data_IF_434897197597
#
_entry.id   IF_434897197597
#
_cell.length_a   1.000
_cell.length_b   1.000
_cell.length_c   1.000
_cell.angle_alpha   90.00
_cell.angle_beta   90.00
_cell.angle_gamma   90.00
#
_symmetry.space_group_name_H-M   'P 1'
#
loop_
_entity.id
_entity.type
_entity.pdbx_description
1 polymer ?
#
# COMPACT_ATOMS: atom_id res chain seq x y z
N UNK A 1 -19.33 50.25 -14.47
CA UNK A 1 -20.20 49.29 -14.63
C UNK A 1 -19.12 48.01 -14.69
N UNK A 2 -18.83 46.99 -13.80
CA UNK A 2 -18.48 45.82 -13.87
C UNK A 2 -19.21 44.58 -13.79
N UNK A 3 -19.38 43.95 -14.68
CA UNK A 3 -20.01 42.49 -14.57
C UNK A 3 -18.44 41.43 -15.00
N UNK A 4 -18.09 40.75 -14.13
CA UNK A 4 -17.25 39.77 -13.90
C UNK A 4 -18.37 38.52 -13.75
N UNK A 5 -18.60 37.92 -15.34
CA UNK A 5 -19.24 36.68 -14.97
C UNK A 5 -18.23 35.44 -14.53
N UNK A 6 -17.97 35.13 -13.59
CA UNK A 6 -16.63 33.95 -13.30
C UNK A 6 -17.97 32.59 -13.24
N UNK A 7 -18.00 32.55 -14.27
CA UNK A 7 -18.39 30.75 -14.62
C UNK A 7 -17.21 29.66 -13.74
N UNK A 8 -17.66 29.09 -12.70
CA UNK A 8 -17.22 28.19 -12.48
C UNK A 8 -17.25 26.86 -12.83
N UNK A 9 -16.42 26.33 -13.47
CA UNK A 9 -16.64 24.89 -13.76
C UNK A 9 -17.05 24.13 -13.17
N UNK A 10 -18.00 23.57 -13.09
CA UNK A 10 -18.68 22.31 -12.52
C UNK A 10 -17.38 20.77 -12.22
N UNK A 11 -16.90 21.10 -11.72
CA UNK A 11 -16.07 19.95 -11.12
C UNK A 11 -16.93 18.69 -11.01
N UNK A 12 -17.23 18.02 -12.11
CA UNK A 12 -18.12 16.51 -12.24
C UNK A 12 -16.79 15.31 -11.67
N UNK A 13 -17.08 15.04 -10.29
CA UNK A 13 -16.09 14.05 -9.74
C UNK A 13 -17.05 12.88 -9.94
N UNK A 14 -17.00 11.87 -10.80
CA UNK A 14 -17.01 10.38 -11.43
C UNK A 14 -16.32 9.69 -10.08
N UNK A 15 -16.93 9.42 -9.42
CA UNK A 15 -16.79 8.53 -8.83
C UNK A 15 -16.88 6.62 -8.83
N UNK A 16 -16.15 6.65 -9.27
CA UNK A 16 -16.47 5.10 -9.70
C UNK A 16 -17.29 4.15 -8.84
N UNK A 17 -18.91 4.37 -9.26
CA UNK A 17 -19.66 3.93 -8.19
C UNK A 17 -20.41 3.29 -8.50
N UNK A 18 -20.05 2.15 -9.33
CA UNK A 18 -19.55 0.66 -9.66
C UNK A 18 -19.40 -0.58 -8.22
N UNK A 19 -17.57 0.25 -7.74
CA UNK A 19 -17.06 -0.48 -7.12
C UNK A 19 -17.19 -0.21 -5.54
N UNK A 20 -17.67 1.36 -5.33
CA UNK A 20 -18.00 1.79 -4.02
C UNK A 20 -18.92 1.49 -4.27
N UNK A 21 -20.14 1.11 -4.79
CA UNK A 21 -21.40 0.70 -4.48
C UNK A 21 -21.59 -1.07 -3.91
N UNK A 22 -20.82 -1.80 -4.37
CA UNK A 22 -20.34 -3.63 -3.88
C UNK A 22 -20.00 -3.16 -2.43
N UNK A 23 -18.89 -2.23 -2.24
CA UNK A 23 -18.25 -2.11 -0.80
C UNK A 23 -19.37 -1.64 -0.08
N UNK A 24 -20.02 -0.40 -0.52
CA UNK A 24 -20.70 -0.49 0.57
C UNK A 24 -22.06 -1.16 1.30
N UNK A 25 -22.21 -2.12 -0.02
CA UNK A 25 -23.04 -2.65 1.17
C UNK A 25 -22.23 -4.23 1.65
N UNK A 26 -21.53 -4.28 1.79
CA UNK A 26 -20.33 -5.43 2.47
C UNK A 26 -20.37 -4.37 4.02
N UNK A 27 -20.81 -4.73 4.98
CA UNK A 27 -20.52 -4.46 6.46
C UNK A 27 -19.31 -4.89 6.75
N UNK A 28 -18.79 -3.97 7.32
CA UNK A 28 -17.49 -4.45 8.03
C UNK A 28 -15.98 -4.21 6.59
N UNK A 29 -15.98 -4.15 5.38
CA UNK A 29 -15.42 -3.31 4.90
C UNK A 29 -15.10 -1.89 4.70
N UNK A 30 -13.86 -1.27 4.77
CA UNK A 30 -13.38 -0.40 4.64
C UNK A 30 -12.19 -0.26 3.74
N UNK A 31 -12.36 0.91 2.50
CA UNK A 31 -11.48 1.15 1.70
C UNK A 31 -10.05 2.20 2.17
N UNK A 32 -9.13 2.07 2.86
CA UNK A 32 -8.29 3.29 3.00
C UNK A 32 -7.83 4.03 1.66
N UNK A 33 -8.08 5.41 2.01
CA UNK A 33 -7.58 6.34 0.67
C UNK A 33 -6.25 5.91 0.70
N UNK A 34 -5.41 6.12 -0.60
CA UNK A 34 -4.19 6.27 -0.50
C UNK A 34 -3.42 7.67 0.35
N UNK A 35 -4.84 8.88 -0.01
CA UNK A 35 -3.94 10.22 0.32
C UNK A 35 -4.14 10.30 2.14
N UNK A 36 -4.88 8.83 2.35
CA UNK A 36 -4.68 8.96 3.92
C UNK A 36 -3.68 8.25 4.42
N UNK A 37 -3.01 7.41 3.60
CA UNK A 37 -1.81 6.59 3.81
C UNK A 37 -0.51 7.44 3.54
N UNK A 38 -0.42 8.07 2.93
CA UNK A 38 0.89 9.39 2.57
C UNK A 38 0.97 10.73 3.44
N UNK A 39 -0.54 10.84 4.17
CA UNK A 39 -0.51 11.77 5.18
C UNK A 39 -0.68 11.74 6.56
N UNK A 40 -0.54 10.19 6.64
CA UNK A 40 -0.53 9.15 7.86
C UNK A 40 0.68 10.08 8.41
N UNK A 41 1.05 10.38 10.01
CA UNK A 41 2.28 10.88 10.15
C UNK A 41 2.71 9.56 10.79
N UNK A 42 4.23 9.04 10.40
CA UNK A 42 4.60 7.74 10.50
C UNK A 42 6.16 8.13 11.29
N UNK A 43 6.07 7.12 12.48
CA UNK A 43 7.27 7.18 13.13
C UNK A 43 9.08 7.13 11.73
N UNK A 44 9.41 7.82 11.99
CA UNK A 44 10.61 8.06 10.87
C UNK A 44 10.51 8.52 9.75
N UNK A 45 9.34 9.52 9.49
CA UNK A 45 8.74 10.51 8.36
C UNK A 45 8.71 9.05 7.70
N UNK A 46 8.63 7.78 7.07
CA UNK A 46 8.08 7.11 6.37
C UNK A 46 6.12 6.68 6.46
N UNK A 47 5.48 7.08 5.63
CA UNK A 47 4.47 6.68 4.95
C UNK A 47 4.41 5.21 4.99
N UNK A 48 3.39 4.44 5.64
CA UNK A 48 3.24 2.96 5.90
C UNK A 48 1.91 2.22 6.28
N UNK A 49 1.98 1.24 5.08
CA UNK A 49 0.21 0.51 5.27
C UNK A 49 0.12 0.38 6.53
N UNK A 50 0.53 -0.43 7.14
CA UNK A 50 -0.08 -1.29 8.05
C UNK A 50 0.00 -0.02 9.42
N UNK A 51 1.07 0.87 9.35
CA UNK A 51 0.50 1.68 10.68
C UNK A 51 -0.29 2.75 10.22
N UNK A 52 -0.94 2.96 9.58
CA UNK A 52 -2.26 3.38 8.74
C UNK A 52 -3.44 2.46 9.28
N UNK A 53 -3.35 1.23 9.08
CA UNK A 53 -4.26 0.71 9.60
C UNK A 53 -4.22 0.26 11.06
N UNK A 54 -3.21 0.60 12.03
CA UNK A 54 -3.50 0.45 12.99
C UNK A 54 -3.85 1.10 13.92
N UNK A 55 -4.09 2.87 13.18
CA UNK A 55 -4.91 4.07 13.64
C UNK A 55 -6.54 3.75 13.47
N UNK A 56 -6.62 2.70 12.42
CA UNK A 56 -8.42 2.68 12.18
C UNK A 56 -9.19 1.99 13.33
N UNK A 57 -10.53 2.81 13.47
CA UNK A 57 -11.33 2.18 14.92
C UNK A 57 -11.73 0.60 15.01
N UNK A 58 -11.33 0.03 15.80
CA UNK A 58 -11.63 -1.25 16.03
C UNK A 58 -10.19 -1.94 15.81
N UNK A 59 -9.01 -1.42 15.54
CA UNK A 59 -8.19 -1.77 15.24
C UNK A 59 -6.65 -1.48 16.34
N UNK A 60 -5.87 -2.68 17.03
CA UNK A 60 -5.15 -2.19 17.91
C UNK A 60 -4.37 -2.37 17.33
N UNK A 61 -3.02 -1.67 17.68
CA UNK A 61 -1.10 -2.29 17.81
C UNK A 61 -0.83 -2.87 18.77
N UNK A 62 0.12 -4.15 18.40
CA UNK A 62 0.21 -4.27 18.99
C UNK A 62 1.40 -3.60 19.96
N UNK A 63 2.60 -4.47 20.78
CA UNK A 63 3.99 -3.97 21.43
C UNK A 63 4.46 -2.79 20.68
N UNK A 64 4.62 -1.83 20.98
CA UNK A 64 5.75 -0.94 20.03
C UNK A 64 6.68 -1.25 19.09
N UNK A 65 6.44 -0.66 17.82
CA UNK A 65 7.38 -1.70 17.27
C UNK A 65 7.13 -3.11 16.70
N UNK A 66 6.24 -3.63 16.83
CA UNK A 66 5.28 -4.61 16.72
C UNK A 66 4.62 -4.08 15.03
N UNK A 67 4.36 -4.92 14.14
CA UNK A 67 3.56 -4.74 12.84
C UNK A 67 2.05 -5.62 13.03
N UNK A 68 2.13 -6.38 14.11
CA UNK A 68 1.01 -7.17 14.95
C UNK A 68 -0.33 -5.98 14.89
N UNK A 69 -1.27 -6.61 13.92
CA UNK A 69 -2.67 -6.08 14.11
C UNK A 69 -3.59 -6.81 15.12
N UNK A 70 -3.96 -6.32 15.93
CA UNK A 70 -5.22 -7.16 16.82
C UNK A 70 -6.26 -6.49 16.23
N UNK A 71 -7.13 -7.06 15.52
CA UNK A 71 -8.59 -6.56 14.85
C UNK A 71 -9.99 -7.42 15.71
N UNK A 72 -10.74 -6.18 16.02
CA UNK A 72 -11.42 -6.94 16.54
C UNK A 72 -11.49 -8.46 17.78
N UNK A 73 -10.49 -8.26 18.67
CA UNK A 73 -9.74 -9.20 19.45
C UNK A 73 -9.07 -10.33 19.22
N UNK A 74 -8.86 -10.57 17.96
CA UNK A 74 -8.26 -11.39 17.36
C UNK A 74 -7.05 -11.00 17.73
N UNK A 75 -5.78 -12.31 17.19
CA UNK A 75 -4.34 -12.05 17.72
C UNK A 75 -3.99 -11.95 15.82
N UNK A 76 -2.63 -11.58 15.70
CA UNK A 76 -2.36 -11.00 14.80
C UNK A 76 -1.96 -12.54 13.47
N UNK A 77 -2.08 -13.62 13.94
CA UNK A 77 -1.85 -14.78 13.14
C UNK A 77 -3.24 -15.00 12.68
N UNK A 78 -4.27 -14.92 12.99
CA UNK A 78 -5.75 -14.64 12.66
C UNK A 78 -5.90 -13.81 11.26
N UNK A 79 -5.16 -12.74 10.69
CA UNK A 79 -5.31 -12.01 9.78
C UNK A 79 -5.26 -12.20 8.63
N UNK A 80 -5.89 -12.30 7.56
CA UNK A 80 -5.15 -12.64 6.45
C UNK A 80 -4.99 -11.39 5.87
N UNK A 81 -3.29 -11.52 4.94
CA UNK A 81 -2.97 -10.56 4.66
C UNK A 81 -2.73 -10.38 3.05
N UNK A 82 -2.95 -9.89 1.82
CA UNK A 82 -2.98 -10.29 0.72
C UNK A 82 -2.36 -9.20 0.10
N UNK A 83 -1.10 -9.41 -0.60
CA UNK A 83 -0.83 -8.52 -2.05
C UNK A 83 -1.09 -9.13 -3.24
N UNK A 84 -1.90 -8.41 -3.75
CA UNK A 84 -2.83 -8.81 -5.61
C UNK A 84 -3.28 -9.72 -5.06
N UNK A 85 -4.33 -10.63 -4.05
CA UNK A 85 -4.49 -11.42 -3.82
C UNK A 85 -3.54 -13.14 -3.26
N UNK A 86 -2.19 -12.75 -3.07
CA UNK A 86 -1.44 -13.94 -3.14
C UNK A 86 -1.55 -13.26 -1.19
N UNK A 87 -1.32 -14.39 -0.16
CA UNK A 87 -0.88 -14.38 1.03
C UNK A 87 0.72 -13.81 1.23
N UNK A 88 0.79 -12.84 2.00
CA UNK A 88 2.02 -12.78 2.55
C UNK A 88 2.06 -12.82 4.31
N UNK A 89 3.26 -13.61 4.41
CA UNK A 89 3.05 -14.15 5.77
C UNK A 89 4.26 -13.23 6.98
N UNK A 90 5.17 -12.84 5.81
CA UNK A 90 5.84 -11.47 6.94
C UNK A 90 5.62 -10.04 6.22
N UNK A 91 5.35 -9.51 6.90
CA UNK A 91 4.56 -8.40 6.54
C UNK A 91 5.21 -7.16 6.78
N UNK A 92 6.72 -7.33 7.40
CA UNK A 92 7.76 -6.49 8.22
C UNK A 92 8.79 -6.51 8.19
N UNK A 93 9.46 -5.34 7.88
CA UNK A 93 11.35 -5.31 8.40
C UNK A 93 11.17 -4.50 9.99
N UNK A 94 12.49 -4.72 10.16
CA UNK A 94 13.23 -4.27 11.83
C UNK A 94 12.02 -3.98 12.48
N UNK A 95 11.49 -5.46 13.00
CA UNK A 95 10.76 -5.66 14.43
C UNK A 95 9.38 -4.59 13.90
N UNK A 96 9.02 -4.83 12.70
CA UNK A 96 7.73 -4.22 12.77
C UNK A 96 7.42 -2.64 12.51
N UNK A 97 8.64 -1.67 12.43
CA UNK A 97 8.96 -0.12 12.16
C UNK A 97 8.88 -0.16 10.63
N UNK A 98 9.00 -0.88 9.84
CA UNK A 98 8.75 -0.62 8.21
C UNK A 98 8.02 -2.05 8.01
N UNK A 99 6.59 -1.25 7.17
CA UNK A 99 5.82 -2.86 6.37
C UNK A 99 6.43 -3.14 5.48
N UNK A 100 6.54 -4.22 4.78
CA UNK A 100 6.78 -4.44 3.37
C UNK A 100 5.96 -3.94 1.88
N UNK A 101 5.20 -3.07 1.93
CA UNK A 101 4.36 -2.35 1.48
C UNK A 101 4.36 -1.21 0.81
N UNK A 102 5.06 -0.75 0.04
CA UNK A 102 5.71 0.59 -0.86
C UNK A 102 4.00 1.14 -0.85
N UNK A 103 4.10 2.45 -0.14
CA UNK A 103 2.80 3.11 -0.68
C UNK A 103 2.84 3.59 -2.03
N UNK A 104 4.29 3.87 -2.97
CA UNK A 104 3.72 4.88 -3.64
C UNK A 104 3.64 3.64 -5.10
N UNK A 105 4.15 2.17 -4.50
CA UNK A 105 3.31 0.98 -5.69
C UNK A 105 1.96 0.68 -5.54
N UNK A 106 1.41 0.89 -4.06
CA UNK A 106 0.06 0.50 -3.72
C UNK A 106 -0.89 1.37 -4.33
N UNK A 107 -2.18 0.84 -4.95
CA UNK A 107 -3.07 1.41 -5.42
C UNK A 107 -4.38 1.52 -4.85
N UNK A 108 -4.58 0.61 -4.15
CA UNK A 108 -5.93 0.44 -3.31
C UNK A 108 -5.34 -0.70 -2.05
N UNK A 109 -6.32 -0.20 -1.10
CA UNK A 109 -6.10 -1.26 0.51
C UNK A 109 -7.27 -1.19 1.14
N UNK A 110 -8.21 -2.58 1.03
CA UNK A 110 -9.00 -3.05 1.88
C UNK A 110 -9.23 -3.90 2.73
N UNK A 111 -9.27 -3.05 3.92
CA UNK A 111 -9.54 -3.69 5.69
C UNK A 111 -11.36 -4.14 5.82
N UNK A 112 -11.10 -5.41 5.42
CA UNK A 112 -12.18 -6.65 6.14
C UNK A 112 -11.96 -7.01 7.44
N UNK A 113 -12.80 -6.51 8.64
CA UNK A 113 -13.27 -6.49 10.08
C UNK A 113 -13.93 -7.59 10.40
N UNK A 114 -14.82 -8.50 9.88
CA UNK A 114 -15.98 -9.04 9.81
C UNK A 114 -16.69 -8.98 8.27
N UNK A 115 -16.98 -10.32 8.12
CA UNK A 115 -17.95 -10.56 7.15
C UNK A 115 -17.70 -10.32 5.99
N UNK A 116 -16.34 -10.68 5.79
CA UNK A 116 -15.70 -10.78 4.55
C UNK A 116 -16.00 -11.90 3.77
N UNK A 117 -16.08 -11.48 2.19
CA UNK A 117 -16.88 -12.56 1.38
C UNK A 117 -15.87 -13.72 0.87
N UNK A 118 -16.80 -14.76 1.07
CA UNK A 118 -16.38 -16.46 1.12
C UNK A 118 -15.19 -16.85 -0.02
N UNK A 119 -14.85 -16.13 -0.70
CA UNK A 119 -12.89 -15.96 -1.29
C UNK A 119 -12.53 -15.81 -0.63
N UNK A 120 -12.09 -15.20 0.37
CA UNK A 120 -11.20 -15.43 1.30
C UNK A 120 -11.45 -16.53 2.88
N UNK A 121 -10.60 -17.24 2.78
CA UNK A 121 -10.85 -18.14 3.80
C UNK A 121 -9.53 -18.07 4.17
N UNK A 122 -8.87 -19.10 5.21
CA UNK A 122 -7.86 -19.60 5.90
C UNK A 122 -7.16 -18.69 7.45
N UNK A 123 -8.20 -17.47 7.56
CA UNK A 123 -8.26 -16.92 8.85
C UNK A 123 -9.91 -16.12 9.57
N UNK A 124 -9.41 -16.05 10.67
CA UNK A 124 -10.74 -15.90 11.23
C UNK A 124 -10.97 -14.19 11.59
N UNK A 125 -9.85 -13.63 12.00
CA UNK A 125 -10.36 -12.21 12.60
C UNK A 125 -10.61 -11.22 11.54
N UNK A 126 -9.70 -11.13 10.61
CA UNK A 126 -9.87 -10.11 9.49
C UNK A 126 -9.34 -10.58 7.94
N UNK A 127 -9.53 -9.79 6.82
CA UNK A 127 -8.77 -9.69 5.56
C UNK A 127 -7.95 -8.19 5.38
N UNK A 128 -6.93 -8.12 5.33
CA UNK A 128 -6.05 -6.94 4.61
C UNK A 128 -5.83 -7.41 3.10
N UNK A 129 -6.37 -6.21 1.81
CA UNK A 129 -6.33 -6.80 0.81
C UNK A 129 -5.70 -5.66 0.07
N UNK A 130 -4.31 -5.71 -0.03
CA UNK A 130 -3.21 -4.44 -1.03
C UNK A 130 -3.26 -4.98 -2.00
N UNK A 131 -4.03 -4.23 -2.82
CA UNK A 131 -3.85 -3.90 -4.61
C UNK A 131 -2.35 -3.31 -4.98
N UNK A 132 -1.53 -3.53 -6.06
CA UNK A 132 -0.51 -2.79 -6.43
C UNK A 132 -1.19 -1.93 -7.77
N UNK A 133 -0.32 -0.78 -7.98
CA UNK A 133 -0.78 -0.34 -9.16
C UNK A 133 -0.62 -1.10 -10.79
N UNK A 134 -1.51 -1.02 -10.95
CA UNK A 134 -1.81 -1.70 -12.85
C UNK A 134 -0.27 -1.19 -13.63
N UNK A 135 -0.08 -0.20 -13.23
CA UNK A 135 0.49 0.84 -14.59
C UNK A 135 -0.11 2.00 -15.45
N UNK A 136 0.29 2.76 -15.71
CA UNK A 136 -0.78 3.43 -16.73
C UNK A 136 -0.21 3.33 -18.11
N UNK A 137 -1.11 2.91 -19.05
CA UNK A 137 -1.33 2.36 -20.42
C UNK A 137 -1.05 3.70 -21.40
N UNK A 138 -0.97 4.88 -20.94
CA UNK A 138 -0.82 6.02 -21.54
C UNK A 138 0.47 6.77 -21.54
N UNK A 139 0.94 6.95 -20.14
CA UNK A 139 2.25 7.71 -20.09
C UNK A 139 3.03 6.80 -19.02
N UNK A 140 4.61 7.34 -19.33
CA UNK A 140 5.54 7.17 -18.35
C UNK A 140 5.21 8.12 -17.33
N UNK A 141 4.96 7.62 -15.49
CA UNK A 141 5.35 8.53 -14.62
C UNK A 141 6.48 7.89 -13.58
N UNK A 142 6.67 8.35 -13.01
CA UNK A 142 7.94 8.18 -12.06
C UNK A 142 7.88 8.90 -10.84
N UNK A 143 8.46 7.99 -9.64
CA UNK A 143 8.01 8.98 -8.34
C UNK A 143 10.09 8.79 -8.03
N UNK A 144 10.42 9.10 -7.06
CA UNK A 144 11.88 8.92 -6.19
C UNK A 144 11.78 9.83 -5.02
N UNK A 145 11.91 9.20 -4.09
CA UNK A 145 11.86 9.44 -2.70
C UNK A 145 13.10 9.21 -1.59
N UNK A 146 13.47 10.09 -1.63
CA UNK A 146 14.72 10.42 -0.68
C UNK A 146 14.29 10.19 1.40
N UNK A 147 14.13 9.39 1.79
CA UNK A 147 13.54 10.08 3.18
C UNK A 147 14.84 9.70 4.08
N UNK A 148 14.78 10.21 5.67
CA UNK A 148 15.99 9.79 6.38
C UNK A 148 16.25 8.47 6.26
N UNK A 149 15.35 7.31 6.61
CA UNK A 149 16.18 5.80 6.53
C UNK A 149 16.35 4.89 5.62
N UNK A 150 15.20 5.55 4.19
CA UNK A 150 15.23 4.68 2.90
C UNK A 150 15.16 5.32 1.82
N UNK A 151 15.46 4.78 0.77
CA UNK A 151 14.98 5.52 -0.79
C UNK A 151 14.23 4.42 -1.44
N UNK A 152 13.13 5.70 -2.06
CA UNK A 152 12.24 4.63 -3.06
C UNK A 152 12.34 4.99 -4.56
N UNK A 153 12.12 4.26 -5.52
CA UNK A 153 11.66 4.39 -6.47
C UNK A 153 10.67 3.66 -7.45
N UNK A 154 9.79 4.58 -7.57
CA UNK A 154 8.61 3.93 -8.40
C UNK A 154 8.61 4.65 -9.76
N UNK A 155 8.84 3.59 -11.06
CA UNK A 155 8.32 3.81 -12.51
C UNK A 155 7.35 2.92 -12.97
N UNK A 156 6.44 3.75 -13.99
CA UNK A 156 5.51 3.06 -14.63
C UNK A 156 5.04 3.69 -15.52
N UNK A 157 4.67 2.79 -16.38
CA UNK A 157 4.34 3.09 -18.04
C UNK A 157 3.58 2.43 -19.19
N UNK A 158 3.18 2.49 -20.71
CA UNK A 158 3.42 1.77 -21.36
C UNK A 158 4.39 0.68 -21.71
N UNK A 159 4.18 -0.54 -22.32
CA UNK A 159 4.89 -1.19 -23.00
C UNK A 159 4.53 -0.99 -24.41
N UNK A 160 3.07 -1.10 -24.19
CA UNK A 160 2.39 -1.17 -25.80
C UNK A 160 1.03 -0.14 -25.14
N UNK A 161 0.97 0.74 -26.17
CA UNK A 161 0.28 1.83 -25.34
C UNK A 161 -1.30 1.04 -25.76
N UNK A 162 -2.02 1.58 -24.56
CA UNK A 162 -3.78 1.01 -24.88
C UNK A 162 -3.80 -0.46 -24.10
N UNK A 163 -2.54 -1.35 -24.36
CA UNK A 163 -2.53 -2.64 -23.94
C UNK A 163 -1.82 -3.03 -22.64
N UNK A 164 -0.80 -2.72 -22.93
CA UNK A 164 0.44 -3.58 -22.14
C UNK A 164 0.42 -2.00 -21.18
N UNK A 165 0.55 -2.34 -19.78
CA UNK A 165 1.54 -1.29 -19.07
C UNK A 165 2.50 -2.50 -17.91
N UNK A 166 3.36 -1.74 -17.44
CA UNK A 166 4.30 -1.90 -16.08
C UNK A 166 4.53 -1.23 -15.39
N UNK A 167 4.13 -1.46 -13.61
CA UNK A 167 4.75 -0.42 -12.30
C UNK A 167 6.23 -1.72 -11.93
N UNK A 168 7.16 -0.88 -11.83
CA UNK A 168 8.02 -1.69 -10.70
C UNK A 168 8.16 -0.70 -9.65
N UNK A 169 8.61 -1.08 -8.78
CA UNK A 169 9.11 -0.41 -7.10
C UNK A 169 10.42 -0.93 -6.67
N UNK A 170 11.32 -0.11 -6.21
CA UNK A 170 11.97 -0.80 -5.11
C UNK A 170 12.21 0.28 -4.12
N UNK A 171 12.75 -0.47 -2.74
CA UNK A 171 12.96 0.69 -1.64
C UNK A 171 13.99 -0.38 -1.40
N UNK A 172 14.93 0.69 -0.77
CA UNK A 172 16.09 0.06 0.23
C UNK A 172 16.74 1.00 1.43
N UNK A 173 16.91 0.28 2.64
CA UNK A 173 17.08 1.22 3.68
C UNK A 173 18.57 1.40 3.35
N UNK A 174 18.96 1.90 4.64
CA UNK A 174 20.68 2.57 4.64
C UNK A 174 20.73 2.53 6.37
N UNK A 175 20.19 1.90 6.79
CA UNK A 175 20.36 1.72 8.17
C UNK A 175 22.26 1.55 8.37
N UNK A 176 22.34 0.41 7.97
CA UNK A 176 23.81 0.23 7.93
C UNK A 176 24.68 1.31 7.87
N UNK A 177 24.61 2.50 6.86
CA UNK A 177 25.12 3.35 6.87
C UNK A 177 25.14 4.71 7.69
N UNK A 178 23.71 4.98 8.66
CA UNK A 178 23.82 5.86 9.37
C UNK A 178 24.02 5.25 10.47
N UNK A 179 24.11 4.01 11.36
CA UNK A 179 24.66 3.62 12.47
C UNK A 179 26.02 3.08 12.32
N UNK A 180 26.53 3.02 11.50
CA UNK A 180 28.54 2.81 10.88
C UNK A 180 29.39 3.70 11.92
N UNK A 181 28.66 5.12 12.08
CA UNK A 181 29.87 6.50 12.82
C UNK A 181 29.54 6.11 14.13
N UNK A 182 28.45 5.33 14.87
CA UNK A 182 28.23 4.97 15.90
C UNK A 182 28.49 3.91 16.59
N UNK A 183 28.81 2.81 15.93
CA UNK A 183 29.65 1.33 15.92
C UNK A 183 30.57 1.27 16.37
N UNK A 184 31.22 0.58 17.04
CA UNK A 184 33.10 0.27 18.04
C UNK A 184 33.11 -0.62 16.42
N UNK A 185 34.93 -0.09 16.22
CA UNK A 185 34.89 -0.92 15.00
C UNK A 185 35.38 -2.52 15.23
N UNK A 186 35.15 -3.32 16.40
CA UNK A 186 35.04 -4.37 16.65
C UNK A 186 33.62 -5.29 16.19
N UNK A 187 32.26 -4.27 16.41
CA UNK A 187 31.28 -4.82 16.33
C UNK A 187 30.60 -4.08 15.21
N UNK A 188 30.83 -4.74 13.68
CA UNK A 188 30.30 -4.70 12.80
C UNK A 188 28.82 -5.42 12.16
N UNK A 189 28.24 -4.71 12.61
CA UNK A 189 26.25 -5.28 12.37
C UNK A 189 25.85 -3.80 11.27
N UNK A 190 25.41 -5.43 10.00
CA UNK A 190 25.20 -4.05 8.60
C UNK A 190 23.46 -4.99 8.83
N UNK A 191 22.73 -4.00 9.16
CA UNK A 191 21.27 -4.40 8.98
C UNK A 191 20.31 -3.14 7.70
N UNK A 192 20.55 -3.93 6.56
CA UNK A 192 19.79 -3.38 6.02
C UNK A 192 18.42 -3.74 4.80
N UNK A 193 17.44 -3.94 4.33
CA UNK A 193 16.67 -4.26 3.71
C UNK A 193 16.40 -3.80 2.45
N UNK A 194 15.89 -4.29 1.97
CA UNK A 194 15.46 -3.97 -0.01
C UNK A 194 14.22 -4.84 -0.13
N UNK A 195 13.23 -4.10 -0.76
CA UNK A 195 11.79 -4.49 -1.46
C UNK A 195 11.89 -3.91 -2.78
N UNK A 196 11.27 -4.87 -3.39
CA UNK A 196 10.90 -4.98 -5.60
C UNK A 196 9.73 -5.59 -5.39
N UNK A 197 9.15 -4.60 -5.96
CA UNK A 197 7.92 -5.63 -6.63
C UNK A 197 7.66 -4.75 -8.30
N UNK A 198 7.30 -5.71 -9.04
CA UNK A 198 7.02 -5.95 -10.58
C UNK A 198 6.08 -6.20 -10.57
N UNK A 199 5.32 -5.43 -11.63
CA UNK A 199 3.62 -5.99 -12.43
C UNK A 199 3.88 -5.44 -13.55
N UNK A 200 3.11 -6.53 -14.11
CA UNK A 200 2.85 -6.58 -15.53
C UNK A 200 1.69 -6.78 -15.49
N UNK A 201 0.59 -5.54 -16.57
CA UNK A 201 -0.85 -5.67 -16.88
C UNK A 201 -0.95 -5.85 -18.29
N UNK A 202 -1.52 -6.79 -18.76
CA UNK A 202 -1.95 -7.04 -20.41
C UNK A 202 -3.68 -6.76 -20.35
N UNK A 203 -3.95 -6.42 -21.22
CA UNK A 203 -5.56 -6.24 -21.48
C UNK A 203 -5.72 -6.82 -22.96
N UNK A 204 -6.17 -8.39 -23.62
CA UNK A 204 -6.88 -8.77 -24.23
C UNK A 204 -7.78 -7.96 -25.12
N UNK A 205 -8.56 -7.98 -24.56
CA UNK A 205 -9.97 -7.38 -24.48
C UNK A 205 -10.58 -6.66 -23.65
N UNK A 206 -11.66 -5.43 -23.68
CA UNK A 206 -12.49 -5.02 -22.49
C UNK A 206 -12.98 -6.35 -21.52
N UNK A 207 -12.77 -7.50 -21.64
CA UNK A 207 -13.39 -8.36 -20.97
C UNK A 207 -12.09 -9.70 -20.08
N UNK A 208 -11.40 -9.77 -20.64
CA UNK A 208 -9.85 -10.11 -20.80
C UNK A 208 -8.58 -9.15 -20.31
N UNK A 209 -8.24 -9.52 -18.91
CA UNK A 209 -6.99 -9.02 -18.44
C UNK A 209 -6.19 -10.30 -18.15
N UNK A 210 -4.83 -10.14 -17.97
CA UNK A 210 -3.49 -10.65 -17.36
C UNK A 210 -2.84 -9.98 -16.77
N UNK A 211 -2.62 -10.00 -15.65
CA UNK A 211 -1.48 -9.48 -14.28
C UNK A 211 -0.09 -10.71 -14.20
N UNK A 212 0.62 -10.23 -13.90
CA UNK A 212 2.01 -10.84 -13.86
C UNK A 212 2.89 -10.24 -12.58
#
# INVERSE_FOLDING_TARGET
RMQGNTQLEEVIIISDKAEAGAIATQMGAVEIPMAQIKNTPSILGEADVMKTIQLMPGVQAGVDGSAGLYIRGGSPDQNLILLDGTPVYNVDHLFGFFSVFTPEAVKKVTLFKSSFPARFGGRLSSVIDVRTNDGDMQKYHGTFSIGLLTSKINLEGPIIKGKTSFNISARRSYLDLLAKPFMPDDEKYSYYFYDMNAKINHKFSDRSRMFL
#
